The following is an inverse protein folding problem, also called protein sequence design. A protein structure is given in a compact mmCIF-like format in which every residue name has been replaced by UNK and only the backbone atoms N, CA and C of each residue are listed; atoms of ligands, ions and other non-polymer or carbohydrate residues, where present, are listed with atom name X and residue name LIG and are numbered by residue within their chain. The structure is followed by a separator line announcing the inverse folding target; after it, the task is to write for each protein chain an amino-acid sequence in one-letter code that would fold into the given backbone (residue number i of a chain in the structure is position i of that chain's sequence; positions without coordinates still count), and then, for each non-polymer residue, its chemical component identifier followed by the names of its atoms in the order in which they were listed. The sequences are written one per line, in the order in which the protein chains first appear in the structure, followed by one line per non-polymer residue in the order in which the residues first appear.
data_IF_958174141668
#
_entry.id   IF_958174141668
#
_cell.length_a   1.000
_cell.length_b   1.000
_cell.length_c   1.000
_cell.angle_alpha   90.00
_cell.angle_beta   90.00
_cell.angle_gamma   90.00
#
_symmetry.space_group_name_H-M   'P 1'
#
loop_
_entity.id
_entity.type
_entity.pdbx_description
1 polymer ?
#
# COMPACT_ATOMS: atom_id res chain seq x y z
N UNK A 1 1.52 -4.60 9.15
CA UNK A 1 0.38 -5.98 9.70
C UNK A 1 -1.41 -5.61 9.63
N UNK A 2 -1.60 -5.48 10.85
CA UNK A 2 -2.54 -5.15 11.25
C UNK A 2 -3.53 -3.86 10.40
N UNK A 3 -3.04 -3.23 10.52
CA UNK A 3 -3.35 -1.75 9.48
C UNK A 3 -3.90 -2.18 8.05
N UNK A 4 -3.26 -2.99 7.35
CA UNK A 4 -3.66 -3.51 5.68
C UNK A 4 -4.77 -3.90 6.04
N UNK A 5 -5.11 -4.84 6.80
CA UNK A 5 -6.53 -5.60 7.24
C UNK A 5 -7.58 -4.64 7.55
N UNK A 6 -7.25 -3.37 8.17
CA UNK A 6 -8.21 -2.23 8.40
C UNK A 6 -8.38 -1.76 7.44
N UNK A 7 -7.37 -1.91 6.30
CA UNK A 7 -7.72 -1.50 5.09
C UNK A 7 -8.47 -2.05 4.19
N UNK A 8 -7.94 -3.49 3.92
CA UNK A 8 -9.02 -4.18 3.02
C UNK A 8 -10.44 -4.27 3.32
N UNK A 9 -10.97 -4.27 4.50
CA UNK A 9 -12.11 -4.54 5.08
C UNK A 9 -13.33 -2.52 5.40
N UNK A 10 -11.92 -1.95 4.67
CA UNK A 10 -12.70 -0.57 4.52
C UNK A 10 -12.67 0.34 5.62
N UNK A 11 -12.24 -0.11 6.37
CA UNK A 11 -12.20 0.54 8.51
C UNK A 11 -11.11 1.61 8.25
N UNK A 12 -9.94 2.06 7.70
CA UNK A 12 -9.19 2.70 7.25
C UNK A 12 -8.76 2.95 5.72
N UNK A 13 -8.51 4.06 5.11
CA UNK A 13 -8.59 4.83 3.41
C UNK A 13 -7.19 4.63 3.34
N UNK A 14 -6.11 4.57 3.94
CA UNK A 14 -4.47 4.70 3.38
C UNK A 14 -3.62 4.45 4.38
N UNK A 15 -2.82 3.46 3.84
CA UNK A 15 -1.82 3.25 4.58
C UNK A 15 -0.19 3.34 4.12
N UNK A 16 0.32 4.00 4.86
CA UNK A 16 2.20 4.54 3.85
C UNK A 16 2.97 4.09 5.28
N UNK A 17 4.17 3.59 4.65
CA UNK A 17 5.06 2.79 5.42
C UNK A 17 6.33 2.75 4.78
N UNK A 18 7.48 3.05 5.68
CA UNK A 18 8.84 3.10 4.95
C UNK A 18 9.92 1.95 6.03
N UNK A 19 10.83 1.58 5.24
CA UNK A 19 11.85 0.39 6.27
C UNK A 19 11.05 -0.97 6.09
N UNK A 20 9.76 -1.57 4.90
CA UNK A 20 8.94 -2.50 5.74
C UNK A 20 10.36 -3.56 4.85
N UNK A 21 10.49 -4.76 5.35
CA UNK A 21 10.83 -5.96 4.85
C UNK A 21 9.38 -6.90 3.74
N UNK A 22 9.45 -7.16 2.23
CA UNK A 22 8.71 -7.75 1.80
C UNK A 22 8.19 -8.80 2.09
N UNK A 23 8.96 -9.79 3.18
CA UNK A 23 7.99 -10.50 3.42
C UNK A 23 7.27 -10.38 4.85
N UNK A 24 6.94 -9.08 4.84
CA UNK A 24 5.81 -8.52 5.91
C UNK A 24 4.55 -8.15 4.67
N UNK A 25 5.11 -7.62 3.54
CA UNK A 25 4.21 -7.33 3.07
C UNK A 25 3.67 -8.23 1.85
N UNK A 26 4.13 -9.01 1.20
CA UNK A 26 4.20 -9.30 -0.06
C UNK A 26 2.82 -10.21 -0.02
N UNK A 27 2.16 -10.83 1.03
CA UNK A 27 1.07 -11.61 1.27
C UNK A 27 -0.49 -10.60 1.64
N UNK A 28 0.09 -9.59 2.37
CA UNK A 28 -0.47 -8.17 2.34
C UNK A 28 -1.10 -7.51 1.17
N UNK A 29 -0.11 -7.22 0.12
CA UNK A 29 -0.63 -6.57 -1.37
C UNK A 29 -1.53 -7.44 -1.95
N UNK A 30 -1.60 -8.38 -1.84
CA UNK A 30 -2.42 -9.58 -2.36
C UNK A 30 -3.88 -9.53 -2.02
N UNK A 31 -4.25 -9.31 -0.70
CA UNK A 31 -5.24 -9.21 0.19
C UNK A 31 -5.83 -8.14 -0.24
N UNK A 32 -5.23 -6.89 0.08
CA UNK A 32 -5.38 -5.39 -0.37
C UNK A 32 -5.86 -5.21 -1.65
N UNK A 33 -5.00 -5.95 -2.81
CA UNK A 33 -5.30 -5.51 -4.14
C UNK A 33 -7.17 -6.26 -4.36
N UNK A 34 -7.33 -8.04 -3.78
CA UNK A 34 -8.23 -8.56 -4.12
C UNK A 34 -9.61 -7.95 -2.96
N UNK A 35 -8.82 -7.13 -2.15
CA UNK A 35 -10.56 -6.12 -1.77
C UNK A 35 -10.67 -5.17 -2.91
N UNK A 36 -9.82 -4.82 -3.74
CA UNK A 36 -10.21 -3.51 -4.81
C UNK A 36 -9.55 -2.43 -4.59
N UNK A 37 -8.80 -2.73 -3.54
CA UNK A 37 -7.64 -1.37 -2.98
C UNK A 37 -6.09 -1.31 -4.29
N UNK A 38 -5.86 -0.71 -4.17
CA UNK A 38 -4.18 -0.21 -4.75
C UNK A 38 -3.02 -0.78 -3.36
N UNK A 39 -1.89 -1.30 -4.16
CA UNK A 39 -0.93 -1.29 -3.49
C UNK A 39 0.55 -1.08 -3.94
N UNK A 40 1.36 -0.18 -4.02
CA UNK A 40 2.44 -0.15 -4.73
C UNK A 40 3.37 0.34 -3.63
N UNK A 41 4.70 0.63 -3.88
CA UNK A 41 5.59 0.80 -3.47
C UNK A 41 5.35 2.93 -3.27
N UNK A 42 6.30 3.63 -2.74
CA UNK A 42 6.39 5.16 -3.30
C UNK A 42 6.12 5.87 -4.14
N UNK A 43 6.96 4.86 -5.13
CA UNK A 43 7.21 5.53 -6.30
C UNK A 43 6.12 5.04 -7.69
N UNK A 44 5.08 4.00 -6.79
CA UNK A 44 4.42 3.77 -7.55
C UNK A 44 4.41 2.30 -8.38
N UNK A 45 5.32 1.67 -8.31
CA UNK A 45 6.25 0.24 -8.85
C UNK A 45 5.56 -0.61 -8.23
N UNK A 46 5.00 -2.00 -8.80
CA UNK A 46 4.81 -3.29 -8.27
C UNK A 46 5.32 -3.36 -7.27
N UNK A 47 4.80 -4.29 -5.97
CA UNK A 47 5.82 -4.78 -5.04
C UNK A 47 6.51 -6.01 -5.40
N UNK A 48 7.94 -5.62 -5.25
CA UNK A 48 9.16 -6.52 -5.46
C UNK A 48 10.02 -7.04 -4.20
N UNK A 49 11.15 -7.55 -4.57
CA UNK A 49 11.74 -8.36 -3.70
C UNK A 49 12.56 -6.94 -2.73
N UNK A 50 13.10 -6.27 -3.83
CA UNK A 50 13.64 -4.83 -3.28
C UNK A 50 12.72 -3.72 -2.79
N UNK A 51 11.22 -3.88 -2.30
CA UNK A 51 10.67 -2.80 -2.16
C UNK A 51 10.49 -3.19 -0.69
N UNK A 52 11.44 -1.41 -0.15
CA UNK A 52 11.35 -0.71 1.26
C UNK A 52 10.32 0.27 1.40
N UNK A 53 9.12 0.32 0.89
CA UNK A 53 8.35 1.55 0.71
C UNK A 53 6.93 1.11 0.63
N UNK A 54 6.10 1.59 1.07
CA UNK A 54 4.68 1.02 0.33
C UNK A 54 4.19 2.43 0.96
N UNK A 55 2.84 2.16 -0.47
CA UNK A 55 1.69 3.16 -0.32
C UNK A 55 0.96 2.27 -0.80
N UNK A 56 -0.46 1.97 -0.04
CA UNK A 56 -1.98 1.16 -0.20
C UNK A 56 -2.91 2.31 0.28
N UNK A 57 -4.22 2.56 -0.70
CA UNK A 57 -4.88 2.88 -0.22
C UNK A 57 -6.36 2.00 -0.82
N UNK A 58 -7.43 2.67 -0.51
CA UNK A 58 -8.46 1.82 -0.72
C UNK A 58 -9.25 2.46 -2.29
N UNK A 59 -8.35 3.29 -2.98
CA UNK A 59 -8.56 3.89 -4.38
C UNK A 59 -7.54 4.31 -5.22
N UNK A 60 -7.43 4.41 -6.37
CA UNK A 60 -6.50 4.93 -7.09
C UNK A 60 -6.37 6.35 -7.08
N UNK A 61 -7.63 7.30 -6.84
CA UNK A 61 -7.54 8.63 -6.41
C UNK A 61 -7.10 8.86 -5.20
N UNK A 62 -6.85 8.33 -4.27
CA UNK A 62 -6.45 8.54 -2.85
C UNK A 62 -4.62 8.34 -2.96
N UNK A 63 -4.61 7.01 -3.46
CA UNK A 63 -3.05 6.85 -3.86
C UNK A 63 -2.30 7.40 -4.29
N UNK A 64 -2.89 8.00 -5.77
CA UNK A 64 -2.52 9.43 -6.50
C UNK A 64 -1.96 10.48 -5.85
N UNK A 65 -3.29 10.87 -5.00
CA UNK A 65 -3.06 11.95 -3.77
C UNK A 65 -2.46 11.70 -3.13
N UNK A 66 -1.70 10.76 -2.12
CA UNK A 66 -1.14 10.59 -1.23
C UNK A 66 0.50 10.74 -1.36
N UNK A 67 0.31 9.81 -2.51
CA UNK A 67 2.17 10.07 -3.57
C UNK A 67 2.45 11.47 -3.88
N UNK A 68 1.52 12.44 -4.77
CA UNK A 68 1.88 13.32 -4.95
C UNK A 68 2.24 14.86 -3.62
N UNK A 69 1.52 14.45 -3.07
CA UNK A 69 1.39 15.19 -1.68
C UNK A 69 3.21 14.49 -0.47
N UNK A 70 3.55 13.50 -0.56
CA UNK A 70 4.90 12.92 -0.43
C UNK A 70 6.27 12.91 -1.04
N UNK A 71 5.90 13.88 -2.99
CA UNK A 71 6.70 14.06 -3.50
C UNK A 71 7.08 13.11 -4.60
N UNK A 72 6.19 11.89 -4.28
CA UNK A 72 6.36 10.90 -5.37
C UNK A 72 5.54 10.77 -6.38
#
# INVERSE_FOLDING_TARGET
FYHYHLLARGAIDLVVESDVNVLDIAALSVIVREAGGVFTDLEGKPVGLETTTVCAAATSALHSEARRRLGY
#
